data_IF_492328717839
#
_entry.id   IF_492328717839
#
_cell.length_a   1.000
_cell.length_b   1.000
_cell.length_c   1.000
_cell.angle_alpha   90.00
_cell.angle_beta   90.00
_cell.angle_gamma   90.00
#
_symmetry.space_group_name_H-M   'P 1'
#
loop_
_entity.id
_entity.type
_entity.pdbx_description
1 polymer ?
#
# COMPACT_ATOMS: atom_id res chain seq x y z
N UNK A 1 16.29 -2.63 8.26
CA UNK A 1 17.08 -2.20 7.93
C UNK A 1 17.54 -1.67 6.38
N UNK A 2 16.68 -2.13 5.60
CA UNK A 2 17.10 -1.74 4.03
C UNK A 2 16.15 -0.13 3.93
N UNK A 3 15.21 0.38 4.93
CA UNK A 3 14.80 1.82 4.72
C UNK A 3 16.03 2.35 5.28
N UNK A 4 17.03 2.39 6.03
CA UNK A 4 18.41 3.16 6.40
C UNK A 4 19.35 3.20 5.71
N UNK A 5 19.40 2.01 4.27
CA UNK A 5 20.22 2.23 3.32
C UNK A 5 20.52 3.18 2.58
N UNK A 6 21.28 2.35 1.92
CA UNK A 6 21.44 4.17 0.63
C UNK A 6 19.92 4.11 0.03
N UNK A 7 20.15 2.87 -0.72
CA UNK A 7 18.65 2.83 -1.06
C UNK A 7 17.25 3.27 -0.98
N UNK A 8 16.81 2.70 0.67
CA UNK A 8 15.34 3.36 1.05
C UNK A 8 16.00 4.94 1.63
N UNK A 9 16.95 5.53 1.47
CA UNK A 9 16.89 6.79 1.35
C UNK A 9 16.95 7.99 0.05
N UNK A 10 17.23 7.17 -1.01
CA UNK A 10 17.06 7.64 -2.32
C UNK A 10 15.59 7.45 -2.70
N UNK A 11 14.80 6.18 -2.12
CA UNK A 11 13.73 5.99 -2.34
C UNK A 11 12.89 7.39 -1.82
N UNK A 12 12.97 7.47 -0.62
CA UNK A 12 12.36 8.47 0.24
C UNK A 12 12.64 9.86 0.10
N UNK A 13 13.97 10.43 -0.80
CA UNK A 13 14.17 11.39 -1.35
C UNK A 13 13.43 11.77 -2.53
N UNK A 14 13.31 10.88 -3.55
CA UNK A 14 12.33 10.98 -4.76
C UNK A 14 10.91 11.14 -4.31
N UNK A 15 10.50 10.54 -3.48
CA UNK A 15 9.01 10.57 -2.93
C UNK A 15 8.40 11.79 -2.56
N UNK A 16 9.51 12.57 -1.89
CA UNK A 16 9.61 13.74 -1.41
C UNK A 16 9.38 14.93 -1.65
N UNK A 17 10.93 14.99 -2.83
CA UNK A 17 10.52 16.25 -3.91
C UNK A 17 11.64 15.64 -4.63
N UNK A 18 10.87 14.91 -6.31
CA UNK A 18 11.91 14.48 -7.37
C UNK A 18 12.95 14.95 -7.45
N UNK A 19 12.43 16.88 -7.89
CA UNK A 19 13.52 18.00 -9.00
C UNK A 19 14.23 18.18 -8.22
N UNK A 20 14.26 18.19 -6.44
CA UNK A 20 15.64 18.29 -5.88
C UNK A 20 16.19 16.88 -5.46
N UNK A 21 15.73 15.79 -5.38
CA UNK A 21 16.71 14.84 -5.56
C UNK A 21 17.34 14.77 -6.78
N UNK A 22 17.11 14.68 -8.08
CA UNK A 22 17.71 15.06 -9.22
C UNK A 22 18.88 16.03 -8.97
N UNK A 23 18.68 17.43 -8.59
CA UNK A 23 19.64 18.13 -8.42
C UNK A 23 20.90 17.92 -7.20
N UNK A 24 20.36 16.79 -6.34
CA UNK A 24 21.22 16.55 -6.10
C UNK A 24 22.24 15.16 -6.14
N UNK A 25 22.34 14.66 -7.92
CA UNK A 25 22.90 13.88 -8.36
C UNK A 25 22.03 12.50 -8.29
N UNK A 26 20.98 12.34 -7.59
CA UNK A 26 20.08 10.93 -7.07
C UNK A 26 19.66 10.78 -8.72
N UNK A 27 20.33 9.10 -9.52
CA UNK A 27 19.28 9.51 -10.83
C UNK A 27 17.71 8.83 -10.37
N UNK A 28 16.74 9.63 -10.89
CA UNK A 28 15.02 9.78 -10.00
C UNK A 28 14.68 8.31 -11.44
N UNK A 29 14.94 7.88 -12.29
CA UNK A 29 14.70 7.31 -13.35
C UNK A 29 15.19 5.72 -12.67
N UNK A 30 16.22 5.48 -12.40
CA UNK A 30 16.59 4.39 -11.88
C UNK A 30 16.39 3.75 -10.82
N UNK A 31 15.99 4.93 -9.69
CA UNK A 31 15.65 4.52 -8.59
C UNK A 31 13.83 4.19 -8.38
N UNK A 32 13.04 4.77 -9.27
CA UNK A 32 12.02 4.45 -9.33
C UNK A 32 11.83 3.21 -10.11
N UNK A 33 12.79 2.97 -11.35
CA UNK A 33 12.60 1.29 -11.82
C UNK A 33 12.68 0.17 -10.45
N UNK A 34 13.97 0.70 -10.12
CA UNK A 34 13.92 -0.54 -9.02
C UNK A 34 12.78 -0.51 -7.96
N UNK A 35 12.67 0.34 -7.53
CA UNK A 35 10.68 0.25 -6.96
C UNK A 35 9.89 -0.37 -7.72
N UNK A 36 9.84 -0.01 -8.67
CA UNK A 36 8.80 -0.67 -9.54
C UNK A 36 9.03 -2.26 -9.43
N UNK A 37 10.34 -3.06 -9.84
CA UNK A 37 10.62 -4.00 -10.38
C UNK A 37 10.62 -4.92 -8.91
N UNK A 38 11.26 -4.24 -7.90
CA UNK A 38 10.86 -4.82 -6.58
C UNK A 38 9.44 -4.92 -6.28
N UNK A 39 8.32 -4.38 -6.65
CA UNK A 39 6.50 -4.29 -6.68
C UNK A 39 6.17 -5.30 -7.57
N UNK A 40 6.72 -5.24 -8.51
CA UNK A 40 5.77 -6.50 -9.86
C UNK A 40 6.62 -7.82 -9.44
N UNK A 41 7.71 -8.23 -8.79
CA UNK A 41 7.93 -9.38 -8.24
C UNK A 41 7.10 -10.01 -7.44
N UNK A 42 6.89 -9.14 -6.17
CA UNK A 42 6.37 -9.47 -5.54
C UNK A 42 4.71 -9.79 -5.80
N UNK A 43 4.31 -8.89 -6.62
CA UNK A 43 2.64 -8.81 -7.43
C UNK A 43 2.59 -10.46 -8.27
N UNK A 44 3.75 -10.42 -9.17
CA UNK A 44 3.36 -11.62 -9.91
C UNK A 44 3.39 -12.87 -9.33
N UNK A 45 4.18 -13.19 -7.69
CA UNK A 45 4.09 -14.04 -6.81
C UNK A 45 2.95 -14.43 -6.48
N UNK A 46 2.20 -13.32 -5.81
CA UNK A 46 1.00 -13.25 -5.42
C UNK A 46 0.05 -13.57 -6.39
N UNK A 47 0.39 -13.34 -7.59
CA UNK A 47 -0.92 -13.78 -8.97
C UNK A 47 -0.51 -14.82 -9.18
N UNK A 48 0.70 -15.27 -9.39
CA UNK A 48 0.41 -16.55 -9.35
C UNK A 48 -0.10 -17.80 -8.80
N UNK A 49 0.03 -17.49 -7.24
CA UNK A 49 -0.45 -17.99 -5.92
C UNK A 49 -2.19 -18.28 -6.34
N UNK A 50 -2.78 -16.83 -6.56
CA UNK A 50 -4.13 -16.59 -6.59
C UNK A 50 -4.64 -17.49 -7.76
N UNK A 51 -4.02 -17.57 -9.23
CA UNK A 51 -4.08 -18.11 -10.04
C UNK A 51 -4.24 -19.58 -10.04
N UNK A 52 -3.63 -20.74 -9.03
CA UNK A 52 -3.84 -21.97 -8.41
C UNK A 52 -4.47 -21.87 -7.42
N UNK A 53 -5.03 -21.16 -7.20
CA UNK A 53 -6.17 -21.00 -6.04
C UNK A 53 -7.58 -21.18 -6.73
N UNK A 54 -7.67 -20.28 -7.70
CA UNK A 54 -8.78 -19.92 -8.42
C UNK A 54 -9.77 -20.52 -9.48
N UNK A 55 -8.66 -21.80 -9.70
CA UNK A 55 -8.60 -22.89 -10.46
C UNK A 55 -9.35 -22.82 -12.07
N UNK A 56 -9.95 -21.32 -12.32
CA UNK A 56 -10.47 -20.99 -13.33
C UNK A 56 -10.99 -19.78 -13.05
N UNK A 57 -10.20 -18.60 -14.57
CA UNK A 57 -9.91 -17.17 -13.99
C UNK A 57 -11.74 -16.86 -14.68
N UNK A 58 -12.16 -16.08 -13.93
CA UNK A 58 -13.60 -15.37 -14.35
C UNK A 58 -13.47 -13.37 -14.28
N UNK A 59 -13.58 -13.08 -15.23
CA UNK A 59 -13.76 -11.52 -15.01
C UNK A 59 -14.41 -10.69 -13.88
N UNK A 60 -15.10 -11.76 -13.25
CA UNK A 60 -15.55 -11.49 -12.42
C UNK A 60 -15.06 -11.52 -11.02
N UNK A 61 -13.89 -11.68 -11.22
CA UNK A 61 -12.71 -11.93 -10.00
C UNK A 61 -11.81 -11.06 -9.56
N UNK A 62 -12.27 -10.05 -11.12
CA UNK A 62 -10.74 -9.20 -11.61
C UNK A 62 -12.02 -7.50 -11.33
N UNK A 63 -12.53 -7.42 -10.87
CA UNK A 63 -13.12 -6.27 -10.81
C UNK A 63 -12.39 -5.20 -9.85
N UNK A 64 -13.26 -3.68 -10.33
CA UNK A 64 -11.95 -2.79 -10.12
C UNK A 64 -12.21 -2.79 -8.36
N UNK A 65 -13.18 -2.92 -7.86
CA UNK A 65 -13.13 -2.90 -6.26
C UNK A 65 -12.67 -3.92 -5.62
N UNK A 66 -12.06 -4.63 -5.95
CA UNK A 66 -10.49 -5.15 -5.41
C UNK A 66 -9.55 -4.63 -5.17
N UNK A 67 -9.48 -3.75 -6.67
CA UNK A 67 -8.12 -3.19 -6.10
C UNK A 67 -8.32 -1.54 -4.91
N UNK A 68 -9.57 -1.45 -5.05
CA UNK A 68 -9.78 -0.48 -4.00
C UNK A 68 -10.12 -1.08 -2.95
N UNK A 69 -10.03 -2.24 -2.31
CA UNK A 69 -9.82 -2.82 -1.01
C UNK A 69 -8.06 -3.32 -0.55
N UNK A 70 -7.63 -3.47 -1.79
CA UNK A 70 -6.27 -3.80 -2.00
C UNK A 70 -5.69 -2.03 -1.13
N UNK A 71 -6.20 -1.00 -2.36
CA UNK A 71 -5.67 0.34 -1.51
C UNK A 71 -6.08 0.76 -0.25
N UNK A 72 -7.40 0.57 0.13
CA UNK A 72 -7.83 0.21 1.61
C UNK A 72 -6.84 -0.10 2.45
N UNK A 73 -6.50 -1.32 2.65
CA UNK A 73 -5.64 -2.08 3.51
C UNK A 73 -4.47 -1.08 3.69
N UNK A 74 -3.68 -0.56 2.65
CA UNK A 74 -2.69 0.29 2.33
C UNK A 74 -3.11 1.78 3.73
N UNK A 75 -4.01 2.06 2.93
CA UNK A 75 -4.42 3.24 3.80
C UNK A 75 -4.90 3.08 5.22
N UNK A 76 -5.56 2.33 5.87
CA UNK A 76 -6.03 2.21 6.68
C UNK A 76 -4.90 1.87 7.47
N UNK A 77 -3.80 0.79 7.43
CA UNK A 77 -2.58 0.71 7.78
C UNK A 77 -1.43 1.59 7.50
N UNK A 78 -1.58 2.62 6.92
CA UNK A 78 -0.73 3.75 6.68
C UNK A 78 0.86 3.83 5.60
N UNK A 79 0.90 5.01 5.02
CA UNK A 79 1.45 4.89 4.04
C UNK A 79 2.86 5.48 4.25
N UNK A 80 4.00 4.39 4.10
CA UNK A 80 5.06 4.12 4.31
C UNK A 80 5.30 3.69 5.40
N UNK A 81 4.83 3.15 5.83
CA UNK A 81 4.96 2.19 7.42
C UNK A 81 4.36 0.50 7.41
N UNK A 82 5.50 -0.08 7.11
CA UNK A 82 5.19 -1.25 6.95
C UNK A 82 4.52 -2.04 7.87
N UNK A 83 5.24 -2.53 9.41
CA UNK A 83 4.12 -2.94 10.12
C UNK A 83 2.04 -2.55 10.24
N UNK A 84 2.16 -0.77 9.97
CA UNK A 84 1.42 -0.12 9.48
C UNK A 84 0.34 -1.25 8.55
N UNK A 85 1.23 -1.40 7.76
CA UNK A 85 0.06 -1.93 6.26
C UNK A 85 0.15 -3.31 6.57
N UNK A 86 0.83 -4.32 7.19
CA UNK A 86 0.48 -5.67 7.45
C UNK A 86 -1.16 -5.90 8.64
N UNK A 87 -1.04 -4.80 9.68
CA UNK A 87 -2.14 -4.35 10.30
C UNK A 87 -3.52 -4.47 9.75
N UNK A 88 -3.29 -3.63 8.34
CA UNK A 88 -4.30 -3.01 7.70
C UNK A 88 -4.74 -4.01 6.79
N UNK A 89 -4.20 -4.74 6.00
CA UNK A 89 -4.32 -6.03 5.34
C UNK A 89 -4.91 -7.08 5.90
N UNK A 90 -4.72 -7.28 7.36
CA UNK A 90 -5.32 -8.06 8.35
C UNK A 90 -6.38 -7.65 8.74
N UNK A 91 -6.90 -6.77 9.02
CA UNK A 91 -7.93 -6.26 9.18
C UNK A 91 -8.91 -5.87 7.82
N UNK A 92 -8.70 -5.68 7.00
CA UNK A 92 -9.40 -5.72 5.33
C UNK A 92 -9.52 -7.52 5.12
N UNK A 93 -8.47 -8.11 5.44
CA UNK A 93 -8.51 -9.63 5.44
C UNK A 93 -9.92 -10.66 6.52
N UNK A 94 -9.72 -9.73 6.99
CA UNK A 94 -11.12 -10.60 8.76
C UNK A 94 -11.78 -9.94 8.90
N UNK A 95 -12.18 -8.79 8.77
CA UNK A 95 -13.34 -7.76 8.56
C UNK A 95 -14.56 -8.40 7.43
N UNK A 96 -14.25 -9.40 6.29
CA UNK A 96 -15.60 -9.91 5.84
C UNK A 96 -15.77 -11.59 6.39
N UNK A 97 -14.95 -12.10 7.16
CA UNK A 97 -15.68 -13.04 7.99
C UNK A 97 -16.34 -12.30 8.73
N UNK A 98 -16.14 -11.36 9.91
CA UNK A 98 -17.19 -11.05 11.13
C UNK A 98 -18.42 -11.11 10.69
N UNK A 99 -18.12 -9.99 9.12
CA UNK A 99 -19.56 -9.14 8.58
C UNK A 99 -19.99 -10.06 7.39
N UNK A 100 -20.06 -11.31 7.31
CA UNK A 100 -20.56 -12.33 6.87
C UNK A 100 -22.20 -11.75 6.43
N UNK A 101 -22.67 -11.80 7.54
CA UNK A 101 -24.21 -11.23 7.62
C UNK A 101 -24.88 -10.17 7.00
N UNK A 102 -23.73 -8.97 6.74
CA UNK A 102 -23.48 -7.92 5.82
C UNK A 102 -22.93 -8.05 4.57
N UNK A 103 -23.51 -8.75 4.12
CA UNK A 103 -22.28 -9.13 3.03
C UNK A 103 -23.12 -7.75 1.66
N UNK A 104 -23.94 -7.23 1.76
CA UNK A 104 -23.87 -6.45 0.64
C UNK A 104 -23.77 -5.46 0.80
N UNK A 105 -23.67 -4.47 2.25
CA UNK A 105 -23.39 -3.60 2.46
C UNK A 105 -21.70 -2.92 3.39
N UNK A 106 -21.34 -4.16 2.80
CA UNK A 106 -19.56 -4.41 3.33
C UNK A 106 -18.81 -3.38 2.80
N UNK A 107 -18.98 -3.49 0.83
CA UNK A 107 -17.89 -2.19 0.26
C UNK A 107 -18.52 -0.56 0.50
N UNK A 108 -19.57 -1.02 1.01
CA UNK A 108 -20.15 0.75 1.27
C UNK A 108 -19.65 0.88 2.35
N UNK A 109 -19.45 -0.08 3.54
CA UNK A 109 -18.64 0.37 4.91
C UNK A 109 -17.70 0.66 4.65
N UNK A 110 -17.04 0.04 3.71
CA UNK A 110 -15.51 -0.28 3.87
C UNK A 110 -15.08 1.27 2.97
N UNK A 111 -15.88 1.62 1.87
CA UNK A 111 -15.91 3.32 1.72
C UNK A 111 -15.52 4.18 2.19
N UNK A 112 -16.84 4.28 3.08
CA UNK A 112 -16.85 5.24 4.16
C UNK A 112 -15.91 5.27 4.92
N UNK A 113 -15.42 3.86 5.75
CA UNK A 113 -14.15 3.36 6.68
C UNK A 113 -13.03 4.51 5.74
N UNK A 114 -12.54 4.39 4.49
CA UNK A 114 -11.47 4.47 3.69
C UNK A 114 -11.65 6.37 4.13
N UNK A 115 -12.94 6.66 3.89
CA UNK A 115 -12.90 8.22 3.51
C UNK A 115 -12.85 8.92 5.19
N UNK A 116 -13.16 8.17 6.22
CA UNK A 116 -13.01 8.44 7.31
C UNK A 116 -11.46 8.77 8.04
N UNK A 117 -10.70 7.75 7.55
CA UNK A 117 -9.53 7.42 8.07
C UNK A 117 -8.48 8.43 7.25
N UNK A 118 -9.00 8.61 5.92
CA UNK A 118 -8.10 9.76 5.42
C UNK A 118 -8.33 11.12 5.85
N UNK A 119 -9.61 11.36 6.27
CA UNK A 119 -10.40 12.66 6.99
C UNK A 119 -9.61 12.70 8.39
N UNK A 120 -9.85 11.43 9.39
CA UNK A 120 -9.24 11.73 10.74
C UNK A 120 -7.48 11.45 11.01
N UNK A 121 -7.25 10.66 9.93
CA UNK A 121 -5.44 10.19 10.09
C UNK A 121 -5.21 9.91 8.71
N UNK A 122 -5.12 10.98 7.50
CA UNK A 122 -4.23 10.31 6.67
C UNK A 122 -2.56 9.72 6.70
N UNK A 123 -2.25 9.45 7.74
CA UNK A 123 -1.03 9.13 8.25
C UNK A 123 -0.78 7.41 8.54
N UNK A 124 -2.62 7.22 8.67
CA UNK A 124 -2.88 5.59 9.12
C UNK A 124 -2.71 5.66 10.61
N UNK A 125 -3.51 3.86 11.00
CA UNK A 125 -2.64 3.16 12.17
C UNK A 125 -1.36 3.22 12.91
N UNK A 126 -0.29 3.34 12.29
CA UNK A 126 0.93 3.29 12.90
C UNK A 126 1.93 4.44 11.71
N UNK A 127 2.05 5.22 11.90
CA UNK A 127 2.81 6.20 10.91
C UNK A 127 4.60 5.88 10.96
N UNK A 128 4.92 6.29 9.93
CA UNK A 128 6.31 5.94 9.61
C UNK A 128 6.87 6.55 10.80
N UNK A 129 7.98 6.22 10.91
CA UNK A 129 8.89 6.55 12.32
C UNK A 129 10.01 7.50 11.81
N UNK A 130 10.05 7.89 10.44
CA UNK A 130 11.02 8.62 9.98
C UNK A 130 10.66 9.94 9.29
N UNK A 131 11.08 11.15 10.13
CA UNK A 131 10.89 12.48 9.91
C UNK A 131 11.72 12.94 10.16
N UNK A 132 12.42 13.23 8.33
CA UNK A 132 13.42 13.86 8.60
C UNK A 132 13.80 15.11 9.21
N UNK A 133 14.82 15.33 9.84
CA UNK A 133 15.23 16.43 10.71
C UNK A 133 14.96 17.98 10.23
N UNK A 134 14.75 17.80 8.97
CA UNK A 134 15.00 19.45 8.56
C UNK A 134 13.49 19.59 7.70
N UNK A 135 12.21 18.87 7.69
CA UNK A 135 10.99 18.88 7.12
C UNK A 135 10.21 19.82 8.09
N UNK A 136 10.27 20.27 8.72
CA UNK A 136 9.54 21.38 9.54
C UNK A 136 9.09 23.04 8.80
#
# INVERSE_FOLDING_TARGET
RLARGKMGRAWKAVRDDEDAAEAMGINTYVTKITAYIIDAVWAGLAGQLMGTHLTAISPNSFQFLYSALILMAVVLGGMGSTPGVIIGALFVSLAPEFLREFSEWRFLLFGVLLVVTMIFRPSGIWPATAVLPWSK
#
